data_IF_029965648712
#
_entry.id   IF_029965648712
#
_cell.length_a   1.000
_cell.length_b   1.000
_cell.length_c   1.000
_cell.angle_alpha   90.00
_cell.angle_beta   90.00
_cell.angle_gamma   90.00
#
_symmetry.space_group_name_H-M   'P 1'
#
loop_
_entity.id
_entity.type
_entity.pdbx_description
1 polymer ?
#
# COMPACT_ATOMS: atom_id res chain seq x y z
N UNK A 1 26.31 -20.07 -6.39
CA UNK A 1 26.62 -19.05 -6.67
C UNK A 1 25.27 -18.71 -7.95
N UNK A 2 24.90 -18.02 -8.34
CA UNK A 2 23.75 -17.80 -9.30
C UNK A 2 24.62 -16.96 -10.27
N UNK A 3 24.89 -17.38 -12.01
CA UNK A 3 25.12 -17.00 -12.67
C UNK A 3 25.17 -15.22 -13.13
N UNK A 4 23.93 -14.86 -12.29
CA UNK A 4 24.03 -13.39 -12.40
C UNK A 4 24.54 -12.53 -11.32
N UNK A 5 24.89 -13.56 -10.49
CA UNK A 5 25.87 -12.59 -9.55
C UNK A 5 27.89 -12.87 -9.64
N UNK A 6 27.91 -13.64 -10.59
CA UNK A 6 28.86 -13.87 -11.45
C UNK A 6 29.54 -13.08 -12.67
N UNK A 7 28.13 -12.56 -12.89
CA UNK A 7 28.05 -11.50 -14.07
C UNK A 7 28.36 -10.32 -13.27
N UNK A 8 27.41 -10.19 -12.47
CA UNK A 8 27.70 -8.67 -11.81
C UNK A 8 29.05 -8.07 -10.86
N UNK A 9 30.02 -9.38 -10.40
CA UNK A 9 31.14 -9.38 -10.02
C UNK A 9 32.28 -8.90 -11.09
N UNK A 10 32.09 -9.88 -11.80
CA UNK A 10 32.73 -9.82 -13.32
C UNK A 10 32.75 -8.26 -14.04
N UNK A 11 31.50 -7.86 -14.06
CA UNK A 11 30.52 -6.54 -14.63
C UNK A 11 31.21 -5.60 -13.81
N UNK A 12 31.54 -5.69 -12.47
CA UNK A 12 31.81 -4.98 -11.48
C UNK A 12 33.25 -3.92 -10.53
N UNK A 13 34.26 -4.79 -11.59
CA UNK A 13 35.82 -4.61 -11.42
C UNK A 13 36.30 -4.01 -11.93
N UNK A 14 37.90 -3.02 -11.43
CA UNK A 14 38.29 -1.95 -11.92
C UNK A 14 38.22 -1.78 -13.12
N UNK A 15 37.51 -1.18 -13.92
CA UNK A 15 37.75 -1.20 -15.49
C UNK A 15 38.62 -0.15 -16.42
N UNK A 16 39.71 -0.52 -17.15
CA UNK A 16 40.94 0.15 -17.73
C UNK A 16 42.25 0.87 -17.12
N UNK A 17 42.23 0.81 -16.04
CA UNK A 17 43.59 1.09 -15.36
C UNK A 17 45.00 0.46 -15.98
N UNK A 18 44.32 -0.77 -15.93
CA UNK A 18 45.47 -2.25 -16.54
C UNK A 18 45.75 -1.50 -17.87
N UNK A 19 44.54 -1.42 -18.67
CA UNK A 19 44.99 -1.56 -20.04
C UNK A 19 45.93 -0.42 -20.41
N UNK A 20 45.20 0.94 -19.99
CA UNK A 20 45.78 2.13 -20.24
C UNK A 20 47.08 2.34 -19.36
N UNK A 21 47.93 1.71 -18.38
CA UNK A 21 49.37 1.81 -18.16
C UNK A 21 49.65 0.70 -19.51
N UNK A 22 49.12 -0.02 -20.21
CA UNK A 22 49.88 -0.81 -20.95
C UNK A 22 49.94 0.08 -22.11
N UNK A 23 48.97 0.77 -22.18
CA UNK A 23 49.28 1.68 -23.35
C UNK A 23 50.30 2.83 -23.38
N UNK A 24 50.45 3.25 -22.18
CA UNK A 24 51.47 4.25 -21.82
C UNK A 24 52.58 3.89 -21.62
N UNK A 25 52.73 2.47 -21.40
CA UNK A 25 54.25 1.51 -20.94
C UNK A 25 55.19 1.54 -22.73
N UNK A 26 54.17 2.03 -23.55
CA UNK A 26 54.46 2.21 -24.91
C UNK A 26 56.08 2.93 -25.12
N UNK A 27 57.16 2.20 -25.74
CA UNK A 27 58.17 3.66 -25.66
C UNK A 27 57.65 4.69 -26.72
N UNK A 28 58.37 5.52 -26.94
CA UNK A 28 58.01 7.29 -27.39
C UNK A 28 59.01 6.79 -29.13
N UNK A 29 59.99 5.78 -28.64
CA UNK A 29 60.83 5.69 -29.47
C UNK A 29 61.18 4.70 -29.77
N UNK A 30 61.98 3.93 -30.88
CA UNK A 30 62.36 2.64 -31.45
C UNK A 30 63.74 2.75 -30.96
N UNK A 31 64.36 1.29 -31.05
CA UNK A 31 66.36 1.17 -30.86
C UNK A 31 66.94 2.17 -32.36
N UNK A 32 66.33 2.40 -33.07
CA UNK A 32 66.77 3.02 -34.43
C UNK A 32 66.93 4.49 -34.24
N UNK A 33 66.00 5.40 -32.90
CA UNK A 33 66.18 6.19 -32.81
C UNK A 33 64.70 7.13 -33.39
N UNK A 34 63.86 6.28 -34.14
CA UNK A 34 62.56 7.00 -34.80
C UNK A 34 61.59 6.50 -33.51
N UNK A 35 60.32 7.98 -34.06
CA UNK A 35 59.20 7.47 -33.32
C UNK A 35 58.54 6.11 -33.43
N UNK A 36 58.24 5.80 -32.46
CA UNK A 36 57.26 4.14 -32.41
C UNK A 36 55.93 4.29 -33.34
N UNK A 37 55.89 3.32 -34.46
CA UNK A 37 54.65 2.99 -35.57
C UNK A 37 53.47 3.49 -34.65
N UNK A 38 52.23 4.06 -35.17
CA UNK A 38 50.98 4.20 -34.69
C UNK A 38 50.61 4.42 -33.06
N UNK A 39 51.50 5.00 -32.22
CA UNK A 39 51.32 5.09 -30.64
C UNK A 39 49.99 5.22 -30.26
N UNK A 40 49.84 6.49 -31.04
CA UNK A 40 48.77 7.70 -31.05
C UNK A 40 47.24 6.46 -31.23
N UNK A 41 47.30 5.64 -32.50
CA UNK A 41 46.19 4.60 -32.81
C UNK A 41 46.31 3.23 -31.51
N UNK A 42 47.11 3.30 -30.76
CA UNK A 42 46.82 2.45 -29.68
C UNK A 42 45.97 2.74 -28.25
N UNK A 43 46.54 4.25 -28.29
CA UNK A 43 46.47 5.28 -27.21
C UNK A 43 44.61 5.24 -27.53
N UNK A 44 44.51 5.64 -28.58
CA UNK A 44 42.91 5.89 -28.82
C UNK A 44 41.90 4.79 -28.58
N UNK A 45 43.02 3.58 -29.23
CA UNK A 45 41.73 2.12 -29.33
C UNK A 45 41.42 1.70 -27.50
N UNK A 46 42.61 2.29 -26.78
CA UNK A 46 42.61 1.88 -25.26
C UNK A 46 41.55 2.64 -24.77
N UNK A 47 41.58 3.69 -25.25
CA UNK A 47 40.43 4.72 -24.60
C UNK A 47 39.07 4.46 -25.60
N UNK A 48 39.15 4.45 -26.48
CA UNK A 48 37.40 3.76 -26.95
C UNK A 48 36.88 2.55 -26.44
N UNK A 49 37.82 1.45 -25.88
CA UNK A 49 37.40 -0.13 -25.46
C UNK A 49 37.02 0.36 -24.09
N UNK A 50 37.73 1.30 -23.53
CA UNK A 50 37.15 1.34 -21.86
C UNK A 50 36.02 2.46 -22.16
N UNK A 51 35.55 3.52 -22.70
CA UNK A 51 34.76 4.13 -22.65
C UNK A 51 33.44 3.41 -23.34
N UNK A 52 33.53 2.53 -24.10
CA UNK A 52 32.57 1.47 -24.71
C UNK A 52 31.76 0.28 -23.14
N UNK A 53 33.39 -0.03 -22.69
CA UNK A 53 32.98 -0.86 -21.52
C UNK A 53 32.35 -0.11 -20.54
N UNK A 54 32.82 1.04 -20.57
CA UNK A 54 31.87 1.86 -18.88
C UNK A 54 30.70 1.74 -19.67
N UNK A 55 30.27 2.26 -20.45
CA UNK A 55 29.23 2.59 -20.99
C UNK A 55 28.27 1.46 -21.29
N UNK A 56 28.53 0.39 -21.67
CA UNK A 56 27.76 -1.02 -21.50
C UNK A 56 27.56 -1.23 -20.07
N UNK A 57 28.26 -1.33 -19.19
CA UNK A 57 28.35 -1.73 -17.47
C UNK A 57 27.14 -0.88 -17.20
N UNK A 58 27.23 0.67 -17.65
CA UNK A 58 25.92 1.97 -16.72
C UNK A 58 24.46 1.66 -16.98
N UNK A 59 24.49 0.53 -18.46
CA UNK A 59 23.20 0.51 -18.82
C UNK A 59 23.15 -1.10 -18.27
N UNK A 60 23.92 -2.04 -18.13
CA UNK A 60 23.60 -3.64 -18.03
C UNK A 60 23.49 -3.86 -16.49
N UNK A 61 24.42 -3.11 -16.00
CA UNK A 61 24.34 -3.42 -14.30
C UNK A 61 22.45 -2.34 -13.57
N UNK A 62 22.28 -1.08 -13.89
CA UNK A 62 20.53 -0.88 -13.52
C UNK A 62 19.60 -2.16 -13.74
N UNK A 63 19.61 -2.25 -15.45
CA UNK A 63 18.50 -3.47 -15.61
C UNK A 63 18.56 -4.89 -14.71
N UNK A 64 19.81 -5.56 -14.58
CA UNK A 64 19.78 -6.91 -13.94
C UNK A 64 19.78 -6.67 -12.62
N UNK A 65 20.06 -5.05 -11.70
CA UNK A 65 19.89 -4.90 -10.69
C UNK A 65 18.35 -4.57 -10.06
N UNK A 66 17.67 -4.06 -11.13
CA UNK A 66 16.14 -3.70 -11.04
C UNK A 66 15.27 -4.88 -10.83
N UNK A 67 15.47 -6.49 -11.17
CA UNK A 67 15.08 -7.38 -11.25
C UNK A 67 15.05 -7.85 -10.10
N UNK A 68 16.03 -8.14 -9.33
CA UNK A 68 16.61 -8.83 -8.10
C UNK A 68 15.48 -7.74 -7.04
N UNK A 69 15.19 -6.71 -6.87
CA UNK A 69 14.35 -6.06 -5.43
C UNK A 69 13.15 -6.29 -5.27
N UNK A 70 12.38 -6.28 -6.48
CA UNK A 70 11.08 -6.75 -6.38
C UNK A 70 11.02 -7.83 -6.09
N UNK A 71 11.94 -8.81 -6.37
CA UNK A 71 11.51 -10.84 -5.61
C UNK A 71 12.12 -10.30 -4.52
N UNK A 72 13.11 -9.76 -4.23
CA UNK A 72 14.03 -10.15 -2.67
C UNK A 72 12.93 -9.11 -1.62
N UNK A 73 12.29 -8.05 -2.42
CA UNK A 73 11.40 -7.00 -1.24
C UNK A 73 9.78 -7.78 -0.94
N UNK A 74 9.58 -8.62 -2.17
CA UNK A 74 8.33 -9.52 -1.82
C UNK A 74 8.55 -11.06 -1.14
N UNK A 75 9.62 -11.25 -1.20
CA UNK A 75 10.07 -12.68 -0.21
C UNK A 75 10.47 -12.14 1.24
N UNK A 76 10.67 -10.85 1.28
CA UNK A 76 11.02 -10.24 2.83
C UNK A 76 9.86 -9.94 3.59
N UNK A 77 8.75 -9.41 2.58
CA UNK A 77 7.35 -9.23 3.20
C UNK A 77 6.60 -10.49 3.26
N UNK A 78 6.67 -11.48 2.84
CA UNK A 78 6.34 -12.79 2.69
C UNK A 78 6.73 -13.21 3.91
N UNK A 79 7.99 -13.17 4.64
CA UNK A 79 8.47 -13.97 5.71
C UNK A 79 8.03 -12.95 6.35
N UNK A 80 7.74 -11.89 6.71
CA UNK A 80 7.24 -10.88 7.71
C UNK A 80 6.35 -11.21 7.49
N UNK A 81 4.94 -11.13 6.90
CA UNK A 81 3.74 -11.79 7.25
C UNK A 81 3.18 -13.09 7.82
N UNK A 82 4.32 -14.12 7.54
CA UNK A 82 4.50 -15.16 8.15
C UNK A 82 4.80 -14.95 9.79
N UNK A 83 5.57 -14.48 9.96
CA UNK A 83 6.03 -13.87 11.15
C UNK A 83 4.98 -13.62 11.96
N UNK A 84 4.56 -12.39 12.03
CA UNK A 84 3.11 -11.84 12.44
C UNK A 84 2.03 -12.62 12.68
N UNK A 85 1.94 -13.35 11.55
CA UNK A 85 0.47 -14.44 11.52
C UNK A 85 0.85 -15.54 12.91
N UNK A 86 2.40 -16.16 13.07
CA UNK A 86 2.84 -17.29 13.53
C UNK A 86 2.88 -16.79 14.97
N UNK A 87 3.05 -15.39 15.21
CA UNK A 87 3.31 -14.37 16.54
C UNK A 87 1.97 -14.49 16.97
N UNK A 88 0.82 -14.10 16.08
CA UNK A 88 -0.33 -14.14 16.86
C UNK A 88 -1.35 -15.03 17.16
N UNK A 89 -1.17 -16.03 16.42
CA UNK A 89 -1.80 -17.45 16.35
C UNK A 89 -1.57 -17.79 17.79
N UNK A 90 0.31 -17.96 18.22
CA UNK A 90 0.93 -18.64 19.64
C UNK A 90 -0.30 -17.82 20.38
N UNK A 91 -0.56 -16.16 20.53
CA UNK A 91 -0.96 -15.30 21.37
C UNK A 91 -2.48 -15.67 21.15
N UNK A 92 -3.40 -16.34 20.64
CA UNK A 92 -4.55 -16.64 20.52
C UNK A 92 -4.73 -18.10 21.07
N UNK A 93 -3.98 -18.31 20.93
CA UNK A 93 -3.34 -20.10 21.43
C UNK A 93 -3.28 -20.66 23.36
N UNK A 94 -2.57 -19.47 23.48
CA UNK A 94 -2.32 -19.28 24.84
C UNK A 94 -3.44 -18.48 25.43
N UNK A 95 -4.37 -17.37 24.96
CA UNK A 95 -5.29 -17.35 25.88
C UNK A 95 -6.76 -18.33 26.08
N UNK A 96 -6.61 -18.88 24.88
CA UNK A 96 -7.37 -20.17 24.55
C UNK A 96 -7.29 -21.29 25.45
N UNK A 97 -5.65 -21.11 26.05
CA UNK A 97 -4.85 -22.04 26.82
C UNK A 97 -5.87 -21.46 28.61
N UNK A 98 -5.63 -20.40 28.97
CA UNK A 98 -6.26 -19.61 29.68
C UNK A 98 -7.64 -19.46 30.30
N UNK A 99 -7.93 -19.91 29.36
CA UNK A 99 -9.74 -19.94 29.10
C UNK A 99 -10.48 -21.13 30.11
N UNK A 100 -10.60 -20.07 31.09
CA UNK A 100 -11.95 -20.69 32.38
C UNK A 100 -12.96 -20.78 31.98
N UNK A 101 -14.22 -21.43 33.19
CA UNK A 101 -15.29 -21.14 33.25
C UNK A 101 -15.85 -19.75 33.41
N UNK A 102 -15.06 -18.97 34.44
CA UNK A 102 -14.68 -18.12 35.24
C UNK A 102 -14.29 -16.34 34.67
N UNK A 103 -13.94 -16.58 33.30
CA UNK A 103 -12.96 -15.89 32.60
C UNK A 103 -13.48 -15.73 30.98
N UNK A 104 -15.00 -16.63 31.02
CA UNK A 104 -14.90 -16.92 29.75
C UNK A 104 -15.97 -15.14 28.94
N UNK A 105 -16.25 -13.83 29.50
CA UNK A 105 -16.42 -12.82 28.91
C UNK A 105 -15.56 -11.93 28.83
N UNK A 106 -14.28 -12.29 29.60
CA UNK A 106 -12.57 -11.35 28.86
C UNK A 106 -11.93 -12.03 28.51
N UNK A 107 -12.24 -13.64 28.24
CA UNK A 107 -11.06 -14.20 27.21
C UNK A 107 -11.68 -13.61 25.64
N UNK A 108 -13.18 -13.71 25.62
CA UNK A 108 -13.56 -13.23 24.41
C UNK A 108 -13.58 -12.06 24.10
N UNK A 109 -13.54 -10.95 25.10
CA UNK A 109 -13.18 -9.74 24.93
C UNK A 109 -11.65 -9.76 24.12
N UNK A 110 -10.86 -10.22 24.88
CA UNK A 110 -9.12 -10.17 24.49
C UNK A 110 -9.27 -10.74 22.82
N UNK A 111 -9.56 -12.15 22.95
CA UNK A 111 -9.89 -12.62 21.49
C UNK A 111 -10.52 -11.95 20.38
N UNK A 112 -11.61 -10.87 20.92
CA UNK A 112 -11.73 -9.99 20.00
C UNK A 112 -10.73 -8.87 18.91
N UNK A 113 -10.05 -8.21 20.34
CA UNK A 113 -9.26 -7.25 20.00
C UNK A 113 -8.61 -8.01 19.33
N UNK A 114 -7.82 -9.27 19.30
CA UNK A 114 -6.76 -10.35 18.45
C UNK A 114 -6.79 -10.28 17.36
N UNK A 115 -8.10 -10.29 17.11
CA UNK A 115 -8.66 -11.28 15.73
C UNK A 115 -9.04 -9.39 14.84
N UNK A 116 -9.47 -8.31 15.90
CA UNK A 116 -9.14 -7.04 15.31
C UNK A 116 -7.84 -6.66 15.11
N UNK A 117 -6.68 -6.58 15.40
CA UNK A 117 -5.39 -6.73 15.33
C UNK A 117 -5.06 -7.80 14.34
N UNK A 118 -5.75 -8.84 14.17
CA UNK A 118 -4.52 -9.60 12.37
C UNK A 118 -5.75 -9.22 11.92
N UNK A 119 -6.73 -8.48 11.65
CA UNK A 119 -7.01 -8.02 10.34
C UNK A 119 -6.45 -7.04 10.16
N UNK A 120 -5.88 -6.22 10.78
CA UNK A 120 -4.95 -5.09 10.36
C UNK A 120 -3.77 -5.43 9.62
N UNK A 121 -3.40 -6.58 10.54
CA UNK A 121 -1.59 -7.10 9.75
C UNK A 121 -2.10 -7.77 8.16
N UNK A 122 -3.24 -8.13 8.03
CA UNK A 122 -3.63 -8.94 6.56
C UNK A 122 -3.57 -7.62 5.35
N UNK A 123 -2.77 -7.88 4.84
CA UNK A 123 -2.83 -6.74 4.02
C UNK A 123 -3.72 -6.89 2.68
N UNK A 124 -4.68 -7.71 2.22
CA UNK A 124 -5.81 -7.88 1.94
C UNK A 124 -6.72 -6.66 2.03
N UNK A 125 -6.77 -6.03 3.57
CA UNK A 125 -7.37 -4.57 3.91
C UNK A 125 -5.92 -3.72 3.03
N UNK A 126 -4.86 -3.65 3.26
CA UNK A 126 -4.12 -2.84 2.58
C UNK A 126 -4.06 -2.66 0.95
N UNK A 127 -4.10 -3.37 0.14
CA UNK A 127 -4.77 -3.48 -0.65
C UNK A 127 -6.02 -3.07 -1.34
N UNK A 128 -7.06 -3.03 -0.17
CA UNK A 128 -8.70 -2.51 -0.57
C UNK A 128 -8.56 -1.15 -0.08
N UNK A 129 -7.38 -0.43 0.23
CA UNK A 129 -7.71 1.09 0.81
C UNK A 129 -6.86 1.82 0.28
N UNK A 130 -5.80 1.40 -0.32
CA UNK A 130 -4.95 2.10 -1.39
C UNK A 130 -4.89 1.18 -2.65
N UNK A 131 -5.95 2.03 -3.39
CA UNK A 131 -5.85 2.12 -4.67
C UNK A 131 -4.10 1.67 -5.63
N UNK A 132 -3.89 0.40 -5.80
CA UNK A 132 -3.45 -0.17 -6.27
C UNK A 132 -4.83 -0.50 -7.00
N UNK A 133 -5.47 0.90 -8.08
CA UNK A 133 -6.40 0.18 -9.61
C UNK A 133 -5.83 -0.48 -10.43
N UNK A 134 -5.37 -1.85 -10.62
CA UNK A 134 -4.93 -2.45 -11.47
C UNK A 134 -5.07 -1.61 -12.82
N UNK A 135 -4.26 -1.15 -13.63
CA UNK A 135 -4.48 -0.74 -15.03
C UNK A 135 -5.70 -1.01 -16.31
N UNK A 136 -6.22 -1.83 -15.98
CA UNK A 136 -7.25 -2.59 -16.37
C UNK A 136 -8.54 -2.13 -15.82
N UNK A 137 -8.62 -2.16 -13.87
CA UNK A 137 -9.92 -1.57 -13.65
C UNK A 137 -9.90 -0.27 -13.39
N UNK A 138 -9.48 0.85 -13.82
CA UNK A 138 -9.58 1.79 -13.92
C UNK A 138 -11.14 2.50 -14.51
N UNK A 139 -10.96 1.99 -15.53
CA UNK A 139 -12.14 1.98 -17.09
C UNK A 139 -13.48 1.69 -16.07
N UNK A 140 -13.22 0.97 -15.34
CA UNK A 140 -14.84 0.37 -15.40
C UNK A 140 -14.98 0.97 -13.52
N UNK A 141 -14.04 1.11 -12.81
CA UNK A 141 -14.22 2.12 -11.52
C UNK A 141 -15.14 3.71 -12.05
N UNK A 142 -13.91 4.29 -13.14
CA UNK A 142 -14.78 5.60 -13.78
C UNK A 142 -16.39 4.89 -14.17
N UNK A 143 -16.92 3.97 -14.81
CA UNK A 143 -18.16 3.48 -15.00
C UNK A 143 -19.34 3.71 -14.21
N UNK A 144 -18.52 2.82 -12.63
CA UNK A 144 -19.42 2.57 -11.39
C UNK A 144 -19.28 4.26 -11.17
N UNK A 145 -18.64 4.61 -11.03
CA UNK A 145 -18.97 6.01 -10.42
C UNK A 145 -19.73 7.20 -11.20
N UNK A 146 -19.76 6.22 -12.38
CA UNK A 146 -20.84 7.47 -13.23
C UNK A 146 -22.42 6.66 -13.08
N UNK A 147 -22.72 5.30 -12.69
CA UNK A 147 -23.96 4.82 -12.15
C UNK A 147 -23.91 5.25 -11.24
N UNK A 148 -23.29 5.87 -9.88
CA UNK A 148 -23.63 6.36 -8.31
C UNK A 148 -23.64 7.96 -8.41
N UNK A 149 -23.49 9.13 -10.42
CA UNK A 149 -24.13 10.21 -10.13
C UNK A 149 -24.92 10.01 -11.06
N UNK A 150 -25.69 9.18 -11.95
CA UNK A 150 -26.46 8.79 -12.72
C UNK A 150 -28.11 8.94 -11.33
N UNK A 151 -27.42 7.63 -10.44
CA UNK A 151 -28.42 7.50 -9.37
C UNK A 151 -28.75 8.50 -8.13
N UNK A 152 -27.81 9.20 -7.88
CA UNK A 152 -27.69 10.76 -7.27
C UNK A 152 -28.29 11.72 -7.81
N UNK A 153 -28.16 12.15 -8.98
CA UNK A 153 -29.57 12.96 -9.61
C UNK A 153 -31.26 12.21 -9.82
N UNK A 154 -31.14 10.86 -9.80
CA UNK A 154 -32.23 10.44 -10.21
C UNK A 154 -32.97 10.71 -8.78
N UNK A 155 -31.97 10.63 -7.47
CA UNK A 155 -32.84 10.73 -6.39
C UNK A 155 -32.90 12.37 -5.45
N UNK A 156 -32.27 12.86 -6.45
CA UNK A 156 -32.75 14.69 -6.50
C UNK A 156 -34.11 14.66 -7.33
N UNK A 157 -33.97 13.97 -8.21
CA UNK A 157 -34.92 14.60 -8.95
C UNK A 157 -36.68 13.86 -8.63
N UNK A 158 -36.78 12.66 -7.58
CA UNK A 158 -37.63 12.12 -6.86
C UNK A 158 -37.56 13.41 -5.54
N UNK A 159 -37.05 14.01 -4.86
CA UNK A 159 -36.67 14.44 -3.94
C UNK A 159 -36.99 13.63 -2.56
N UNK A 160 -35.96 12.86 -2.45
CA UNK A 160 -35.26 11.91 -1.60
C UNK A 160 -34.20 12.39 -1.48
N UNK A 161 -33.78 13.16 -1.53
CA UNK A 161 -32.32 14.12 -1.15
C UNK A 161 -32.71 15.67 -1.45
N UNK A 162 -32.17 16.67 -0.81
CA UNK A 162 -32.09 18.19 -1.32
C UNK A 162 -30.64 18.10 -2.09
N UNK A 163 -30.70 19.62 -2.54
CA UNK A 163 -29.84 20.02 -3.64
C UNK A 163 -28.55 20.31 -2.91
N UNK A 164 -28.59 19.88 -1.58
CA UNK A 164 -27.50 20.71 -0.66
C UNK A 164 -26.66 19.03 -0.45
N UNK A 165 -26.88 18.52 -0.72
CA UNK A 165 -26.31 16.84 0.05
C UNK A 165 -26.15 16.25 -1.55
N UNK A 166 -26.80 16.25 -2.48
CA UNK A 166 -26.75 16.19 -3.60
C UNK A 166 -25.40 17.05 -4.11
N UNK A 167 -25.21 17.72 -3.92
CA UNK A 167 -23.79 19.03 -4.07
C UNK A 167 -22.44 18.02 -3.45
N UNK A 168 -23.22 18.13 -2.32
CA UNK A 168 -21.74 17.47 -1.49
C UNK A 168 -21.35 15.95 -1.44
N UNK A 169 -22.38 15.07 -2.04
CA UNK A 169 -22.11 14.09 -2.41
C UNK A 169 -21.23 13.76 -3.73
N UNK A 170 -21.98 14.51 -5.32
CA UNK A 170 -21.34 14.24 -6.10
C UNK A 170 -19.69 15.35 -6.40
N UNK A 171 -19.36 16.05 -5.16
CA UNK A 171 -18.25 16.76 -4.96
C UNK A 171 -17.43 15.33 -4.82
N UNK A 172 -17.37 14.81 -4.00
CA UNK A 172 -17.01 13.62 -3.21
C UNK A 172 -16.68 12.39 -4.14
N UNK A 173 -17.63 12.46 -5.07
CA UNK A 173 -17.58 11.50 -6.41
C UNK A 173 -16.24 12.00 -7.15
N UNK A 174 -16.18 13.41 -7.96
CA UNK A 174 -15.43 14.53 -8.19
C UNK A 174 -13.85 13.77 -7.50
N UNK A 175 -13.93 14.11 -6.53
CA UNK A 175 -12.34 13.98 -5.99
C UNK A 175 -11.86 12.67 -6.20
N UNK A 176 -12.48 11.33 -5.76
CA UNK A 176 -12.45 10.30 -6.13
C UNK A 176 -12.30 9.87 -7.52
N UNK A 177 -12.97 10.48 -8.42
CA UNK A 177 -12.52 10.58 -9.92
C UNK A 177 -11.00 10.93 -10.18
N UNK A 178 -10.67 12.21 -9.61
CA UNK A 178 -9.49 12.86 -9.74
C UNK A 178 -8.07 11.67 -9.55
N UNK A 179 -8.63 11.06 -8.53
CA UNK A 179 -7.40 9.94 -8.07
C UNK A 179 -7.02 8.87 -8.94
N UNK A 180 -7.99 8.77 -9.48
CA UNK A 180 -8.37 7.29 -10.87
C UNK A 180 -7.97 7.89 -12.07
N UNK A 181 -7.85 9.47 -12.72
CA UNK A 181 -7.65 9.61 -13.98
C UNK A 181 -6.10 9.66 -14.25
N UNK A 182 -6.16 9.31 -15.15
CA UNK A 182 -4.79 9.60 -15.72
C UNK A 182 -4.42 10.29 -16.81
N UNK A 183 -3.06 11.21 -16.92
CA UNK A 183 -2.64 11.63 -17.48
C UNK A 183 -2.71 13.31 -18.21
N UNK A 184 -4.23 13.17 -18.61
CA UNK A 184 -4.00 14.46 -19.82
C UNK A 184 -5.21 15.85 -19.14
N UNK A 185 -6.26 15.29 -18.38
CA UNK A 185 -7.11 15.94 -18.34
C UNK A 185 -7.05 16.84 -16.68
N UNK A 186 -6.00 16.43 -16.14
CA UNK A 186 -5.58 17.07 -15.00
C UNK A 186 -4.89 18.33 -15.55
N UNK A 187 -4.24 18.66 -16.44
CA UNK A 187 -3.90 20.09 -16.45
C UNK A 187 -5.09 20.90 -17.00
N UNK A 188 -6.22 20.14 -17.56
CA UNK A 188 -7.20 21.06 -18.00
C UNK A 188 -7.77 21.89 -16.37
N UNK A 189 -8.10 20.34 -15.56
CA UNK A 189 -8.38 21.06 -14.26
C UNK A 189 -8.11 21.82 -13.24
N UNK A 190 -6.35 21.43 -13.48
CA UNK A 190 -5.62 22.83 -12.68
C UNK A 190 -5.51 24.09 -13.18
N UNK A 191 -6.36 23.74 -14.83
CA UNK A 191 -6.22 25.68 -15.69
C UNK A 191 -7.43 25.83 -14.33
N UNK A 192 -8.49 25.19 -14.81
CA UNK A 192 -9.97 25.36 -14.09
C UNK A 192 -9.65 26.00 -12.51
N UNK A 193 -8.82 25.28 -12.04
CA UNK A 193 -9.00 25.58 -10.83
C UNK A 193 -8.28 26.82 -10.15
N UNK A 194 -6.73 26.99 -11.29
CA UNK A 194 -6.01 28.10 -11.21
C UNK A 194 -7.46 29.41 -11.78
N UNK A 195 -7.90 29.17 -12.83
CA UNK A 195 -8.65 30.31 -13.33
C UNK A 195 -9.92 30.56 -12.30
N UNK A 196 -10.52 29.72 -11.36
CA UNK A 196 -11.22 29.80 -10.24
C UNK A 196 -10.80 31.14 -9.13
N UNK A 197 -9.74 30.63 -8.34
CA UNK A 197 -8.52 31.42 -7.84
C UNK A 197 -8.43 32.22 -8.07
N UNK A 198 -8.28 33.00 -9.78
CA UNK A 198 -8.19 34.36 -10.38
C UNK A 198 -9.37 34.81 -10.37
N UNK A 199 -10.07 34.24 -10.73
CA UNK A 199 -12.02 35.05 -10.63
C UNK A 199 -11.87 35.37 -9.51
N UNK A 200 -11.73 34.39 -8.57
CA UNK A 200 -12.48 34.58 -6.77
C UNK A 200 -11.49 35.51 -6.45
N UNK A 201 -10.39 36.23 -6.89
CA UNK A 201 -9.16 37.37 -6.55
C UNK A 201 -9.91 38.50 -6.83
N UNK A 202 -10.69 38.45 -8.47
CA UNK A 202 -11.25 39.47 -9.10
C UNK A 202 -12.32 39.99 -8.67
N UNK A 203 -12.84 38.91 -8.41
CA UNK A 203 -14.13 39.20 -7.91
C UNK A 203 -14.90 38.66 -6.56
N UNK A 204 -14.52 39.76 -5.61
CA UNK A 204 -15.00 39.75 -4.30
C UNK A 204 -16.47 39.05 -4.12
N UNK A 205 -16.42 37.90 -4.05
CA UNK A 205 -17.54 36.83 -3.53
C UNK A 205 -17.20 35.92 -2.31
N UNK A 206 -17.72 36.38 -1.47
CA UNK A 206 -17.23 35.57 -0.13
C UNK A 206 -17.50 34.17 -0.32
N UNK A 207 -16.09 33.41 0.50
CA UNK A 207 -16.13 32.08 0.03
C UNK A 207 -16.90 32.09 1.93
N UNK A 208 -17.99 31.10 1.61
CA UNK A 208 -18.57 30.19 2.93
C UNK A 208 -17.84 29.36 3.33
N UNK A 209 -17.94 29.36 5.07
CA UNK A 209 -16.88 28.49 5.26
C UNK A 209 -17.22 27.11 5.33
N UNK A 210 -15.94 26.26 5.73
CA UNK A 210 -16.07 24.75 5.80
C UNK A 210 -16.89 24.29 6.78
N UNK A 211 -18.50 23.46 6.11
CA UNK A 211 -19.32 22.69 6.74
C UNK A 211 -18.67 21.83 7.60
N UNK A 212 -18.85 21.96 9.07
CA UNK A 212 -18.65 20.76 10.15
C UNK A 212 -20.14 20.17 9.04
N UNK A 213 -20.06 18.28 8.97
CA UNK A 213 -20.95 17.94 8.98
C UNK A 213 -21.56 17.59 10.42
N UNK A 214 -22.89 17.81 10.42
CA UNK A 214 -23.89 17.25 11.31
C UNK A 214 -24.26 16.21 11.23
N UNK A 215 -24.36 15.28 12.62
CA UNK A 215 -24.85 13.84 12.55
C UNK A 215 -25.45 13.70 11.83
N UNK A 216 -26.60 14.35 11.86
CA UNK A 216 -27.94 14.45 10.97
C UNK A 216 -27.35 14.24 9.28
N UNK A 217 -26.47 14.98 8.77
CA UNK A 217 -25.64 14.77 7.45
C UNK A 217 -25.18 13.39 6.92
N UNK A 218 -24.50 12.97 8.32
CA UNK A 218 -24.16 11.73 7.86
C UNK A 218 -24.20 10.33 7.93
N UNK A 219 -25.69 10.82 7.90
CA UNK A 219 -26.93 9.32 8.33
C UNK A 219 -27.52 9.68 6.92
N UNK A 220 -28.13 10.53 6.20
CA UNK A 220 -28.11 10.66 4.92
C UNK A 220 -26.99 10.77 4.17
N UNK A 221 -25.99 11.02 3.91
CA UNK A 221 -24.76 10.71 3.26
C UNK A 221 -24.37 9.11 3.53
N UNK A 222 -25.02 8.27 4.13
CA UNK A 222 -25.21 6.97 4.28
C UNK A 222 -25.84 6.11 3.79
N UNK A 223 -27.17 6.90 3.93
CA UNK A 223 -28.40 6.09 2.75
C UNK A 223 -28.22 6.77 1.26
N UNK A 224 -27.45 7.67 1.11
CA UNK A 224 -27.57 7.91 -0.02
C UNK A 224 -25.95 6.80 -1.26
N UNK A 225 -25.31 6.42 -0.11
CA UNK A 225 -23.81 5.55 -0.66
C UNK A 225 -24.66 4.27 -0.51
N UNK A 226 -25.65 3.96 0.39
CA UNK A 226 -25.92 2.41 0.60
C UNK A 226 -26.54 2.46 -0.86
N UNK A 227 -27.50 3.44 -1.48
CA UNK A 227 -28.58 3.23 -2.87
C UNK A 227 -27.96 3.02 -4.16
N UNK A 228 -26.76 4.16 -3.89
CA UNK A 228 -25.89 4.25 -5.23
C UNK A 228 -24.90 2.89 -4.81
N UNK A 229 -24.29 2.07 -3.95
CA UNK A 229 -23.40 1.11 -4.02
C UNK A 229 -24.64 0.06 -4.35
N UNK A 230 -25.70 0.09 -4.35
CA UNK A 230 -26.81 -0.97 -4.35
C UNK A 230 -27.05 -1.17 -6.12
N UNK A 231 -27.40 0.31 -6.95
CA UNK A 231 -27.14 0.16 -8.08
C UNK A 231 -26.10 0.26 -9.06
N UNK A 232 -25.23 0.17 -8.33
CA UNK A 232 -23.61 -0.25 -8.86
C UNK A 232 -23.51 -1.68 -9.66
N UNK A 233 -24.01 -2.43 -8.20
CA UNK A 233 -23.42 -3.90 -8.14
C UNK A 233 -25.19 -4.32 -9.20
N UNK A 234 -26.07 -3.97 -8.79
CA UNK A 234 -27.23 -3.92 -10.06
C UNK A 234 -26.57 -4.16 -11.22
N UNK A 235 -25.93 -3.19 -11.70
CA UNK A 235 -25.85 -2.59 -13.25
C UNK A 235 -24.29 -3.33 -13.46
N UNK A 236 -23.64 -3.79 -12.54
CA UNK A 236 -22.09 -4.50 -13.07
C UNK A 236 -22.80 -5.84 -12.75
N UNK A 237 -22.94 -6.59 -12.41
CA UNK A 237 -23.60 -7.81 -12.51
C UNK A 237 -23.98 -8.32 -13.83
N UNK A 238 -25.57 -7.60 -14.26
CA UNK A 238 -25.87 -7.53 -15.98
C UNK A 238 -24.84 -7.54 -16.61
N UNK A 239 -23.54 -7.36 -16.72
CA UNK A 239 -22.70 -7.00 -17.49
C UNK A 239 -21.56 -7.95 -17.03
N UNK A 240 -21.73 -8.98 -16.43
CA UNK A 240 -20.91 -9.90 -15.62
C UNK A 240 -20.54 -10.94 -17.00
N UNK A 241 -21.05 -10.83 -17.82
CA UNK A 241 -20.67 -12.06 -19.26
C UNK A 241 -20.20 -11.75 -20.18
N UNK A 242 -19.01 -11.29 -19.63
CA UNK A 242 -17.97 -10.20 -20.76
C UNK A 242 -16.75 -10.47 -20.69
N UNK A 243 -15.75 -10.04 -21.16
CA UNK A 243 -14.37 -10.98 -21.34
C UNK A 243 -13.50 -10.29 -19.76
N UNK A 244 -14.12 -9.49 -19.14
CA UNK A 244 -13.81 -8.88 -17.84
C UNK A 244 -14.01 -9.37 -16.50
N UNK A 245 -14.73 -10.51 -16.63
CA UNK A 245 -15.79 -10.78 -15.70
C UNK A 245 -14.80 -10.57 -14.32
N UNK A 246 -13.80 -11.04 -14.40
CA UNK A 246 -12.48 -11.13 -12.79
C UNK A 246 -12.39 -9.64 -12.86
N UNK A 247 -12.06 -8.73 -13.06
CA UNK A 247 -11.99 -7.20 -12.67
C UNK A 247 -13.68 -6.73 -12.65
N UNK A 248 -14.85 -7.11 -12.82
CA UNK A 248 -16.31 -7.14 -12.47
C UNK A 248 -16.27 -7.89 -10.68
N UNK A 249 -16.18 -8.82 -11.08
CA UNK A 249 -16.38 -9.52 -9.70
C UNK A 249 -15.37 -8.92 -8.59
N UNK A 250 -14.22 -8.25 -8.90
CA UNK A 250 -13.23 -7.29 -7.73
C UNK A 250 -14.45 -6.23 -7.05
N UNK A 251 -14.76 -5.38 -8.78
CA UNK A 251 -15.47 -4.10 -8.11
C UNK A 251 -16.96 -4.61 -7.42
N UNK A 252 -17.15 -5.23 -7.97
CA UNK A 252 -18.75 -5.65 -7.20
C UNK A 252 -18.26 -6.24 -5.63
N UNK A 253 -17.59 -6.73 -5.36
CA UNK A 253 -17.02 -7.19 -3.99
C UNK A 253 -16.55 -6.18 -3.19
N UNK A 254 -15.79 -5.01 -3.73
CA UNK A 254 -15.34 -3.56 -3.42
C UNK A 254 -17.08 -2.91 -2.72
N UNK A 255 -17.88 -3.19 -3.36
CA UNK A 255 -19.05 -2.38 -3.16
C UNK A 255 -19.78 -2.90 -2.13
N UNK A 256 -19.96 -4.48 -2.32
CA UNK A 256 -20.40 -5.59 -0.94
C UNK A 256 -20.17 -5.51 0.42
N UNK A 257 -18.57 -5.23 0.28
CA UNK A 257 -18.16 -4.39 1.76
C UNK A 257 -18.23 -3.18 1.77
N UNK A 258 -18.60 -2.33 1.25
CA UNK A 258 -19.09 -0.96 1.45
C UNK A 258 -20.80 -1.16 1.77
N UNK A 259 -21.20 -1.65 1.40
CA UNK A 259 -22.96 -1.78 1.69
C UNK A 259 -22.70 -2.55 3.17
N UNK A 260 -21.95 -4.12 3.48
CA UNK A 260 -21.76 -4.54 4.92
C UNK A 260 -21.26 -3.18 6.14
N UNK A 261 -20.12 -2.18 5.33
CA UNK A 261 -19.78 -1.65 6.55
C UNK A 261 -20.94 -0.50 6.73
N UNK A 262 -21.42 -0.22 5.89
CA UNK A 262 -22.23 1.21 5.77
C UNK A 262 -23.90 0.73 6.08
N UNK A 263 -24.18 -0.97 6.76
CA UNK A 263 -25.55 -1.80 7.09
C UNK A 263 -25.44 -1.70 8.35
N UNK A 264 -23.85 -2.05 9.28
CA UNK A 264 -24.31 -1.82 10.21
C UNK A 264 -24.32 -0.60 11.13
N UNK A 265 -24.69 -0.16 12.14
CA UNK A 265 -25.09 0.97 13.18
C UNK A 265 -23.63 1.36 13.01
N UNK A 266 -23.29 2.40 12.77
CA UNK A 266 -22.16 2.82 13.48
C UNK A 266 -21.99 3.13 14.94
N UNK A 267 -21.23 1.90 15.49
CA UNK A 267 -20.99 1.84 16.82
C UNK A 267 -19.97 2.93 17.07
N UNK A 268 -20.29 4.26 16.68
CA UNK A 268 -19.35 5.14 17.11
C UNK A 268 -18.80 4.66 18.14
N UNK A 269 -17.28 4.44 18.36
CA UNK A 269 -16.52 3.69 19.81
C UNK A 269 -17.35 3.84 21.15
N UNK A 270 -18.07 2.62 21.05
CA UNK A 270 -18.94 2.42 21.77
C UNK A 270 -17.25 1.85 22.89
N UNK A 271 -17.12 2.97 23.68
CA UNK A 271 -16.10 2.62 24.91
C UNK A 271 -17.26 1.51 25.38
N UNK A 272 -16.00 0.18 25.34
CA UNK A 272 -16.57 -0.61 26.04
C UNK A 272 -15.90 -1.32 27.33
N UNK A 273 -16.95 -0.46 28.26
CA UNK A 273 -17.44 -0.98 29.66
C UNK A 273 -17.91 -2.10 29.58
N UNK A 274 -17.02 -3.42 29.23
CA UNK A 274 -17.48 -4.45 29.12
C UNK A 274 -17.37 -4.71 30.92
N UNK A 275 -18.70 -4.90 31.58
CA UNK A 275 -18.83 -5.21 32.68
C UNK A 275 -17.69 -6.71 33.10
N UNK A 276 -16.87 -6.77 32.76
CA UNK A 276 -15.71 -7.84 33.11
C UNK A 276 -14.93 -7.28 33.96
N UNK A 277 -14.16 -8.55 34.65
CA UNK A 277 -12.93 -7.99 35.39
C UNK A 277 -11.77 -7.92 34.86
N UNK A 278 -11.65 -5.77 34.48
CA UNK A 278 -9.92 -5.46 34.05
C UNK A 278 -9.10 -6.05 34.34
N UNK A 279 -8.96 -7.02 35.78
CA UNK A 279 -7.59 -7.42 36.09
C UNK A 279 -7.34 -8.53 35.39
N UNK A 280 -8.79 -9.48 35.46
CA UNK A 280 -8.72 -10.61 34.46
C UNK A 280 -8.25 -10.66 32.98
N UNK A 281 -8.84 -9.52 32.38
CA UNK A 281 -8.33 -8.97 31.14
C UNK A 281 -7.14 -8.73 30.82
N UNK A 282 -6.24 -7.92 31.57
CA UNK A 282 -5.02 -7.58 31.83
C UNK A 282 -4.05 -8.72 31.95
N UNK A 283 -4.37 -9.72 32.61
CA UNK A 283 -3.73 -11.04 32.88
C UNK A 283 -3.65 -12.06 31.68
N UNK A 284 -4.82 -11.62 30.32
CA UNK A 284 -4.89 -12.41 29.94
C UNK A 284 -4.22 -11.29 28.52
N UNK A 285 -4.17 -10.18 28.73
CA UNK A 285 -3.37 -9.39 27.34
C UNK A 285 -2.06 -9.78 27.69
N UNK A 286 -1.10 -10.11 29.40
CA UNK A 286 -0.22 -10.35 29.74
C UNK A 286 0.47 -11.21 29.26
N UNK A 287 -0.51 -12.46 29.26
CA UNK A 287 -0.36 -13.63 28.67
C UNK A 287 0.04 -13.63 27.19
N UNK A 288 -0.90 -13.17 26.58
CA UNK A 288 -0.72 -13.02 24.92
C UNK A 288 0.30 -12.67 24.49
N UNK A 289 0.76 -11.67 25.66
CA UNK A 289 2.30 -10.64 24.93
C UNK A 289 3.42 -11.53 24.88
N UNK A 290 3.25 -12.23 26.04
CA UNK A 290 4.67 -13.20 26.69
C UNK A 290 5.02 -14.38 25.30
N UNK A 291 3.60 -14.63 25.18
CA UNK A 291 3.30 -15.40 24.18
C UNK A 291 3.82 -15.04 22.57
N UNK A 292 3.72 -14.18 22.62
CA UNK A 292 4.15 -13.05 21.24
C UNK A 292 5.12 -13.24 20.79
N UNK A 293 6.03 -12.88 22.59
CA UNK A 293 7.60 -12.77 22.37
C UNK A 293 8.36 -13.88 22.39
N UNK A 294 7.82 -15.16 23.49
CA UNK A 294 8.16 -16.38 22.96
C UNK A 294 8.26 -16.64 21.39
N UNK A 295 7.45 -16.42 20.56
CA UNK A 295 7.25 -17.45 19.06
C UNK A 295 8.23 -16.52 18.43
N UNK A 296 8.22 -14.93 19.03
CA UNK A 296 9.09 -14.19 17.75
C UNK A 296 10.59 -14.61 18.07
N UNK A 297 10.88 -15.26 19.30
CA UNK A 297 11.83 -15.90 19.72
C UNK A 297 12.40 -16.41 19.45
N UNK A 298 11.54 -17.88 18.97
CA UNK A 298 11.62 -19.14 18.97
C UNK A 298 11.71 -19.61 17.50
N UNK A 299 10.74 -18.52 16.43
CA UNK A 299 11.12 -18.24 14.56
C UNK A 299 12.53 -17.39 14.50
N UNK A 300 13.21 -16.72 15.57
CA UNK A 300 14.74 -15.86 15.56
C UNK A 300 15.69 -17.46 15.73
N UNK A 301 15.34 -18.20 16.66
CA UNK A 301 16.49 -19.46 17.09
C UNK A 301 16.56 -20.57 15.89
N UNK A 302 15.20 -20.17 15.33
CA UNK A 302 15.14 -21.67 14.31
C UNK A 302 15.36 -20.45 12.65
N UNK A 303 15.54 -19.86 12.80
CA UNK A 303 16.22 -18.66 11.65
C UNK A 303 15.21 -19.14 10.84
N UNK A 304 14.05 -19.24 10.93
CA UNK A 304 12.55 -18.91 9.98
C UNK A 304 12.30 -17.33 9.91
N UNK A 305 13.23 -16.38 10.38
CA UNK A 305 13.11 -14.79 10.20
C UNK A 305 14.02 -13.84 10.67
N UNK A 306 14.42 -13.31 9.95
CA UNK A 306 15.93 -12.36 9.63
C UNK A 306 15.60 -11.38 11.46
N UNK A 307 17.07 -11.13 11.75
CA UNK A 307 17.06 -10.17 13.05
C UNK A 307 16.37 -8.70 12.69
N UNK A 308 16.48 -8.39 11.45
CA UNK A 308 15.47 -7.27 10.79
C UNK A 308 14.39 -7.29 11.07
N UNK A 309 13.56 -8.75 10.81
CA UNK A 309 11.91 -8.99 10.71
C UNK A 309 11.97 -8.84 12.45
N UNK A 310 12.21 -9.81 13.36
CA UNK A 310 12.19 -9.38 14.71
C UNK A 310 12.29 -8.50 15.41
N UNK A 311 13.07 -7.78 14.76
CA UNK A 311 13.32 -6.32 15.24
C UNK A 311 12.04 -5.68 15.04
N UNK A 312 11.17 -4.90 13.94
CA UNK A 312 9.82 -5.17 13.48
C UNK A 312 8.60 -5.78 14.48
N UNK A 313 8.81 -6.74 14.80
CA UNK A 313 7.97 -7.84 15.13
C UNK A 313 7.64 -7.38 17.05
N UNK A 314 8.90 -7.06 17.26
CA UNK A 314 9.04 -6.71 19.00
C UNK A 314 8.90 -5.05 18.74
N UNK A 315 9.07 -4.46 18.06
CA UNK A 315 8.86 -3.07 17.71
C UNK A 315 7.00 -2.96 18.03
N UNK A 316 6.12 -3.88 17.20
CA UNK A 316 4.37 -4.20 17.14
C UNK A 316 4.15 -4.51 18.43
N UNK A 317 5.13 -5.58 18.95
CA UNK A 317 4.86 -6.04 20.53
C UNK A 317 4.33 -4.71 21.39
N UNK A 318 5.38 -4.15 21.50
CA UNK A 318 5.78 -2.86 22.85
C UNK A 318 4.33 -1.62 22.18
N UNK A 319 4.67 -1.48 20.83
CA UNK A 319 3.83 -0.47 20.71
C UNK A 319 2.00 -1.05 20.97
N UNK A 320 1.68 -2.64 21.02
CA UNK A 320 0.98 -2.56 21.06
C UNK A 320 0.45 -2.75 22.93
N UNK A 321 1.25 -3.10 23.80
CA UNK A 321 1.88 -3.66 25.06
C UNK A 321 1.50 -1.47 25.50
N UNK A 322 2.47 -0.86 25.00
CA UNK A 322 1.73 0.50 25.85
C UNK A 322 0.35 0.88 25.08
N UNK A 323 -0.31 0.38 24.37
CA UNK A 323 -1.89 0.84 24.03
C UNK A 323 -2.85 0.25 24.77
N UNK A 324 -2.13 -0.75 25.26
CA UNK A 324 -3.24 -1.45 26.58
C UNK A 324 -2.86 -0.89 28.05
N UNK A 325 -1.78 -0.75 28.32
CA UNK A 325 -1.30 0.26 29.75
C UNK A 325 -2.02 1.75 29.43
N UNK A 326 -2.05 2.25 28.41
CA UNK A 326 -2.80 3.74 28.18
C UNK A 326 -4.05 3.52 28.56
N UNK A 327 -4.79 2.02 28.35
CA UNK A 327 -6.29 2.07 28.38
C UNK A 327 -6.93 2.00 29.44
N UNK A 328 -5.91 2.21 30.49
CA UNK A 328 -5.89 2.33 32.35
C UNK A 328 -6.23 3.46 32.82
#
# INVERSE_FOLDING_TARGET
MSFKVLAMTAISGVRGAVTLAGAFSIPLVIANGDPFPERSLVIFLAAVVILLSLITASIVLPLLAKTDKGNAEAELEEKERQGQYKMMNAAIQAINHAKNEENEVETEAVLRDYNRWIRQFHPRARRQGNLRIHKKEAGLRIAALEIEREKTREMLASGDITKEQAALFLKALEQIELTLSRSTHLWVIIMKTVARKIKGVFFKKEVKPTYKLSGFDREVMRSIKLQTSSAVIEALEKKKSGPNKNEVTDIVNHYHLIIERLSKPFQGRHQDQSEGNEEVRRDLHWIAIQAERDEVQRLYERSEISRDIANELRRIIRDREASILEQE
#
